data_IF_465731084045
#
_entry.id   IF_465731084045
#
_cell.length_a   1.000
_cell.length_b   1.000
_cell.length_c   1.000
_cell.angle_alpha   90.00
_cell.angle_beta   90.00
_cell.angle_gamma   90.00
#
_symmetry.space_group_name_H-M   'P 1'
#
loop_
_entity.id
_entity.type
_entity.pdbx_description
1 polymer ?
#
# COMPACT_ATOMS: atom_id res chain seq x y z
N UNK A 1 27.74 -73.58 -49.39
CA UNK A 1 26.58 -72.50 -47.78
C UNK A 1 27.35 -71.24 -47.58
N UNK A 2 26.38 -70.57 -47.83
CA UNK A 2 26.92 -68.69 -47.50
C UNK A 2 26.52 -68.51 -45.74
N UNK A 3 27.47 -68.17 -45.05
CA UNK A 3 27.09 -67.89 -44.15
C UNK A 3 26.95 -66.02 -43.68
N UNK A 4 25.58 -65.77 -43.33
CA UNK A 4 25.10 -64.52 -43.29
C UNK A 4 25.57 -64.04 -41.51
N UNK A 5 26.16 -62.86 -41.74
CA UNK A 5 26.63 -62.19 -40.41
C UNK A 5 25.69 -61.33 -40.14
N UNK A 6 25.10 -60.89 -38.89
CA UNK A 6 23.93 -59.95 -38.57
C UNK A 6 24.95 -58.92 -38.35
N UNK A 7 24.79 -57.67 -39.06
CA UNK A 7 25.09 -56.20 -38.17
C UNK A 7 24.40 -56.07 -37.09
N UNK A 8 25.23 -55.95 -35.97
CA UNK A 8 23.97 -55.24 -34.56
C UNK A 8 24.34 -53.74 -34.80
N UNK A 9 23.08 -53.28 -34.68
CA UNK A 9 22.67 -51.98 -34.78
C UNK A 9 22.62 -51.67 -33.70
N UNK A 10 23.69 -50.50 -32.95
CA UNK A 10 23.63 -50.08 -31.45
C UNK A 10 23.15 -49.06 -31.69
N UNK A 11 21.97 -49.05 -31.33
CA UNK A 11 20.95 -47.67 -31.21
C UNK A 11 21.62 -46.97 -29.94
N UNK A 12 22.58 -45.47 -30.59
CA UNK A 12 22.75 -44.38 -29.90
C UNK A 12 21.44 -43.43 -29.13
N UNK A 13 21.35 -43.74 -27.92
CA UNK A 13 20.00 -43.55 -27.11
C UNK A 13 21.10 -41.91 -26.95
N UNK A 14 20.88 -41.01 -27.75
CA UNK A 14 20.95 -39.68 -27.24
C UNK A 14 20.56 -39.06 -26.18
N UNK A 15 20.55 -39.19 -24.93
CA UNK A 15 19.79 -38.56 -24.05
C UNK A 15 19.07 -37.00 -24.22
N UNK A 16 18.43 -36.58 -24.23
CA UNK A 16 17.56 -35.55 -23.93
C UNK A 16 17.75 -34.80 -22.58
N UNK A 17 18.62 -34.38 -22.18
CA UNK A 17 18.52 -33.81 -21.18
C UNK A 17 17.88 -32.42 -21.53
N UNK A 18 16.30 -32.82 -21.02
CA UNK A 18 15.33 -31.68 -20.95
C UNK A 18 16.18 -30.65 -19.82
N UNK A 19 16.51 -29.64 -20.03
CA UNK A 19 16.47 -28.81 -18.96
C UNK A 19 15.30 -28.11 -18.09
N UNK A 20 15.13 -28.58 -17.33
CA UNK A 20 14.01 -28.38 -16.47
C UNK A 20 13.91 -26.63 -15.98
N UNK A 21 13.52 -25.93 -15.93
CA UNK A 21 13.09 -24.53 -15.56
C UNK A 21 13.34 -24.69 -14.52
N UNK A 22 14.13 -24.52 -13.89
CA UNK A 22 14.82 -23.70 -12.61
C UNK A 22 13.28 -23.36 -11.61
N UNK A 23 13.23 -23.93 -11.07
CA UNK A 23 12.23 -23.38 -10.09
C UNK A 23 12.32 -22.17 -8.75
N UNK A 24 11.62 -21.10 -9.16
CA UNK A 24 11.81 -19.91 -8.76
C UNK A 24 11.27 -19.85 -7.34
N UNK A 25 12.58 -19.58 -6.87
CA UNK A 25 12.26 -19.60 -5.18
C UNK A 25 11.57 -18.57 -4.49
N UNK A 26 10.95 -19.41 -3.09
CA UNK A 26 9.79 -18.14 -2.60
C UNK A 26 10.39 -16.95 -2.20
N UNK A 27 10.37 -15.74 -1.88
CA UNK A 27 11.33 -14.53 -2.22
C UNK A 27 9.77 -13.46 -1.78
N UNK A 28 9.35 -13.10 -0.58
CA UNK A 28 8.88 -12.60 0.09
C UNK A 28 10.15 -11.46 0.56
N UNK A 29 9.31 -10.11 0.45
CA UNK A 29 9.41 -9.24 1.46
C UNK A 29 8.50 -8.57 2.50
N UNK A 30 8.49 -8.01 3.41
CA UNK A 30 7.57 -7.58 4.66
C UNK A 30 8.17 -5.86 4.81
N UNK A 31 7.38 -5.18 5.59
CA UNK A 31 7.52 -3.77 5.87
C UNK A 31 6.63 -3.39 7.07
N UNK A 32 7.01 -2.50 8.27
CA UNK A 32 5.89 -2.14 8.91
C UNK A 32 6.49 -1.06 9.61
N UNK A 33 5.45 0.24 9.51
CA UNK A 33 5.22 1.57 9.56
C UNK A 33 4.15 2.23 10.47
N UNK A 34 4.77 3.75 11.16
CA UNK A 34 3.79 4.44 11.94
C UNK A 34 2.98 5.05 10.86
N UNK A 35 1.29 4.90 11.42
CA UNK A 35 0.71 5.75 10.35
C UNK A 35 -0.07 6.65 11.77
N UNK A 36 0.36 8.21 10.98
CA UNK A 36 -0.22 9.00 11.59
C UNK A 36 -1.79 9.53 11.10
N UNK A 37 -2.97 10.20 11.77
CA UNK A 37 -4.02 10.22 11.41
C UNK A 37 -4.37 11.73 12.25
N UNK A 38 -4.86 12.88 11.07
CA UNK A 38 -6.01 13.75 11.70
C UNK A 38 -7.64 13.37 12.20
N UNK A 39 -7.63 13.82 13.87
CA UNK A 39 -8.92 13.87 14.14
C UNK A 39 -9.65 14.77 14.08
N UNK A 40 -10.48 14.98 13.81
CA UNK A 40 -11.27 16.89 14.41
C UNK A 40 -11.64 16.13 15.75
N UNK A 41 -11.31 17.03 16.85
CA UNK A 41 -12.16 17.76 18.23
C UNK A 41 -13.49 18.69 17.33
N UNK A 42 -14.33 18.74 18.52
CA UNK A 42 -15.02 20.11 18.70
C UNK A 42 -14.15 21.21 18.76
N UNK A 43 -12.92 21.82 19.36
CA UNK A 43 -12.20 22.70 19.05
C UNK A 43 -11.19 22.91 18.43
N UNK A 44 -10.63 21.70 17.64
CA UNK A 44 -8.98 21.47 17.31
C UNK A 44 -9.10 20.39 16.58
N UNK A 45 -8.05 19.81 15.20
CA UNK A 45 -7.75 19.23 14.68
C UNK A 45 -6.20 18.31 15.73
N UNK A 46 -6.39 17.18 16.14
CA UNK A 46 -5.48 16.07 17.17
C UNK A 46 -4.76 15.34 15.99
N UNK A 47 -3.36 14.62 16.27
CA UNK A 47 -3.16 13.71 15.51
C UNK A 47 -2.58 12.58 16.53
N UNK A 48 -3.43 11.95 15.92
CA UNK A 48 -3.56 10.05 16.40
C UNK A 48 -2.35 9.40 15.90
N UNK A 49 -2.40 8.12 16.15
CA UNK A 49 -1.31 7.24 15.41
C UNK A 49 -2.05 5.43 15.20
N UNK A 50 -1.51 4.78 14.41
CA UNK A 50 -1.78 3.89 13.99
C UNK A 50 -0.13 3.12 13.31
N UNK A 51 -0.59 1.91 13.28
CA UNK A 51 0.14 1.01 12.89
C UNK A 51 -0.21 0.06 11.34
N UNK A 52 0.36 0.15 10.12
CA UNK A 52 0.74 -1.07 9.05
C UNK A 52 1.37 -1.85 9.19
N UNK A 53 1.26 -2.94 7.93
CA UNK A 53 2.30 -4.25 8.31
C UNK A 53 1.36 -3.86 6.84
N UNK A 54 2.80 -4.54 6.35
CA UNK A 54 2.54 -5.07 4.37
C UNK A 54 3.26 -6.09 4.39
N UNK A 55 3.17 -7.11 3.30
CA UNK A 55 3.89 -7.83 2.70
C UNK A 55 3.42 -8.62 1.87
N UNK A 56 4.92 -8.54 0.93
CA UNK A 56 4.62 -9.08 -0.65
C UNK A 56 5.30 -9.96 -0.54
N UNK A 57 5.12 -10.73 -2.34
CA UNK A 57 5.70 -11.74 -2.46
C UNK A 57 5.92 -11.94 -4.34
N UNK A 58 6.69 -13.10 -4.60
CA UNK A 58 6.67 -13.50 -5.68
C UNK A 58 5.89 -14.85 -6.37
N UNK A 59 5.54 -15.38 -5.41
CA UNK A 59 4.77 -16.42 -5.42
C UNK A 59 3.30 -15.57 -4.63
N UNK A 60 1.98 -16.45 -4.68
CA UNK A 60 0.72 -16.37 -4.06
C UNK A 60 1.18 -16.76 -2.87
N UNK A 61 0.40 -16.18 -1.41
CA UNK A 61 0.50 -16.44 -0.14
C UNK A 61 -0.45 -16.93 0.35
N UNK A 62 -0.88 -17.53 1.15
CA UNK A 62 -1.85 -18.72 1.88
C UNK A 62 -2.01 -17.27 3.12
N UNK A 63 -1.02 -17.47 3.53
CA UNK A 63 -0.99 -16.37 5.22
C UNK A 63 -0.04 -15.68 5.50
N UNK A 64 -0.45 -14.56 6.31
CA UNK A 64 1.07 -13.36 6.76
C UNK A 64 0.52 -13.72 8.51
N UNK A 65 1.25 -13.97 9.29
CA UNK A 65 0.71 -13.27 10.79
C UNK A 65 1.73 -12.62 11.35
N UNK A 66 2.15 -11.33 11.73
CA UNK A 66 2.82 -10.44 12.15
C UNK A 66 3.11 -10.84 13.46
N UNK A 67 4.17 -10.99 14.31
CA UNK A 67 4.22 -10.66 16.35
C UNK A 67 5.14 -9.55 16.18
N UNK A 68 4.45 -8.35 17.16
CA UNK A 68 5.29 -7.66 17.81
C UNK A 68 6.18 -7.65 19.04
N UNK A 69 6.85 -6.65 19.04
CA UNK A 69 7.28 -7.12 20.55
C UNK A 69 6.87 -7.02 21.40
N UNK A 70 5.86 -6.90 22.25
CA UNK A 70 4.84 -7.40 23.30
C UNK A 70 4.28 -9.07 23.12
N UNK A 71 4.64 -9.31 22.21
CA UNK A 71 3.66 -10.79 21.42
C UNK A 71 1.98 -10.51 21.18
N UNK A 72 1.71 -9.14 20.90
CA UNK A 72 0.48 -9.67 20.18
C UNK A 72 0.69 -9.45 18.65
N UNK A 73 -0.25 -10.48 18.36
CA UNK A 73 -0.53 -10.73 16.86
C UNK A 73 -1.34 -10.52 15.81
N UNK A 74 -1.07 -10.17 14.63
CA UNK A 74 -1.69 -9.66 13.81
C UNK A 74 -1.65 -10.78 12.58
N UNK A 75 -3.22 -10.92 11.82
CA UNK A 75 -3.24 -11.53 10.83
C UNK A 75 -3.22 -10.89 9.75
N UNK A 76 -2.62 -10.83 8.75
CA UNK A 76 -3.08 -9.58 7.50
C UNK A 76 -4.22 -10.29 6.77
N UNK A 77 -4.42 -9.89 5.88
CA UNK A 77 -5.71 -9.91 4.50
C UNK A 77 -5.09 -9.90 3.37
N UNK A 78 -5.77 -9.80 2.07
CA UNK A 78 -4.98 -9.93 0.86
C UNK A 78 -5.74 -8.83 0.43
N UNK A 79 -4.50 -7.92 0.28
CA UNK A 79 -5.16 -6.44 -0.61
C UNK A 79 -5.83 -6.71 -1.66
N UNK A 80 -7.22 -6.20 -1.39
CA UNK A 80 -8.20 -6.45 -2.57
C UNK A 80 -8.54 -8.04 -3.11
N UNK A 81 -8.05 -8.91 -2.57
CA UNK A 81 -7.93 -10.39 -2.60
C UNK A 81 -6.79 -10.45 -3.20
N UNK A 82 -6.17 -9.85 -3.67
CA UNK A 82 -4.48 -10.01 -4.51
C UNK A 82 -3.99 -10.80 -3.49
N UNK A 83 -3.34 -12.44 -3.84
CA UNK A 83 -2.58 -12.85 -3.03
C UNK A 83 -1.23 -12.25 -3.20
N UNK A 84 -0.55 -12.04 -4.01
CA UNK A 84 0.48 -11.48 -3.74
C UNK A 84 1.09 -10.33 -3.09
N UNK A 85 0.16 -9.77 -2.07
CA UNK A 85 -0.33 -8.50 -1.72
C UNK A 85 -0.83 -8.70 -0.17
N UNK A 86 -0.36 -8.56 0.99
CA UNK A 86 -1.13 -8.71 2.47
C UNK A 86 -0.58 -7.65 3.31
N UNK A 87 -1.83 -7.01 3.26
CA UNK A 87 -1.75 -5.82 4.22
C UNK A 87 -2.72 -5.80 5.45
N UNK A 88 -2.29 -4.72 6.37
CA UNK A 88 -3.32 -4.63 7.87
C UNK A 88 -2.91 -3.43 8.28
N UNK A 89 -3.88 -2.81 8.75
CA UNK A 89 -3.62 -1.04 9.23
C UNK A 89 -4.53 -1.41 10.49
N UNK A 90 -4.21 -0.20 11.42
CA UNK A 90 -4.76 0.28 12.19
C UNK A 90 -6.48 0.41 11.99
N UNK A 91 -7.13 -0.27 12.54
CA UNK A 91 -8.71 0.35 12.42
C UNK A 91 -9.05 1.81 12.86
N UNK A 92 -10.03 2.49 11.85
CA UNK A 92 -10.07 4.02 12.02
C UNK A 92 -10.44 4.54 13.80
N UNK A 93 -11.31 3.00 14.48
CA UNK A 93 -12.00 3.71 15.70
C UNK A 93 -10.88 3.00 16.79
N UNK A 94 -9.50 2.40 16.49
CA UNK A 94 -8.69 1.86 16.77
C UNK A 94 -7.28 2.44 16.79
N UNK A 95 -7.39 3.88 16.08
CA UNK A 95 -6.35 4.85 16.33
C UNK A 95 -6.61 5.40 17.68
N UNK A 96 -4.94 5.81 18.37
CA UNK A 96 -4.65 6.29 19.48
C UNK A 96 -3.99 7.36 19.80
N UNK A 97 -4.05 7.99 20.91
CA UNK A 97 -3.09 9.17 20.91
C UNK A 97 -1.08 8.76 21.62
N UNK A 98 -1.52 7.19 22.00
CA UNK A 98 -0.33 6.55 22.30
C UNK A 98 0.28 5.80 20.63
N UNK A 99 1.69 6.78 20.64
CA UNK A 99 2.14 5.91 19.50
C UNK A 99 2.72 4.10 19.75
N UNK A 100 2.27 3.24 18.58
CA UNK A 100 2.74 1.69 18.33
C UNK A 100 4.05 1.41 19.28
N UNK A 101 4.61 0.63 19.70
CA UNK A 101 5.80 0.20 20.12
C UNK A 101 6.85 0.18 19.44
N UNK A 102 7.97 1.02 19.83
CA UNK A 102 8.86 0.48 18.71
C UNK A 102 9.69 -0.77 19.00
N UNK A 103 10.20 -1.67 17.86
CA UNK A 103 10.79 -2.91 18.05
C UNK A 103 10.67 -3.56 16.50
N UNK A 104 11.42 -4.61 16.89
CA UNK A 104 11.37 -6.17 16.05
C UNK A 104 9.53 -6.56 15.79
N UNK A 105 9.14 -6.79 14.62
CA UNK A 105 8.12 -6.88 14.17
C UNK A 105 8.45 -8.21 13.02
N UNK A 106 8.18 -9.76 13.42
CA UNK A 106 8.41 -11.28 13.07
C UNK A 106 7.24 -11.40 12.41
N UNK A 107 7.49 -11.59 10.98
CA UNK A 107 6.57 -11.68 10.09
C UNK A 107 6.37 -13.24 9.59
N UNK A 108 5.56 -13.98 9.41
CA UNK A 108 5.96 -15.27 9.40
C UNK A 108 4.51 -15.99 7.82
N UNK A 109 5.48 -15.91 7.08
CA UNK A 109 4.73 -15.97 5.49
C UNK A 109 4.58 -17.26 5.27
N UNK A 110 3.43 -17.75 4.82
CA UNK A 110 3.19 -19.21 4.03
C UNK A 110 2.53 -18.84 2.81
N UNK A 111 3.20 -19.22 1.76
CA UNK A 111 3.26 -19.09 -0.17
C UNK A 111 1.97 -20.45 0.00
N UNK A 112 1.03 -19.79 -1.12
CA UNK A 112 0.11 -21.32 -1.46
C UNK A 112 0.58 -22.77 -1.91
N UNK A 113 1.91 -22.64 -2.77
CA UNK A 113 2.99 -24.04 -2.28
C UNK A 113 3.42 -24.24 -1.19
N UNK A 114 2.66 -24.41 -0.30
CA UNK A 114 3.36 -24.76 1.05
C UNK A 114 4.43 -24.48 1.53
N UNK A 115 5.79 -23.34 1.05
CA UNK A 115 6.97 -22.92 1.54
C UNK A 115 6.64 -21.55 2.46
N UNK A 116 7.78 -21.42 3.22
CA UNK A 116 7.20 -20.91 4.63
C UNK A 116 8.68 -19.80 4.46
N UNK A 117 8.21 -18.28 4.87
CA UNK A 117 9.28 -17.15 4.78
C UNK A 117 9.23 -16.96 6.38
N UNK A 118 10.44 -16.76 7.05
CA UNK A 118 10.59 -15.48 8.31
C UNK A 118 10.49 -14.99 8.22
N UNK A 119 10.55 -13.13 8.19
CA UNK A 119 11.29 -12.01 8.11
C UNK A 119 11.11 -11.27 9.26
N UNK A 120 11.83 -10.14 9.09
CA UNK A 120 11.98 -9.21 10.59
C UNK A 120 12.16 -7.80 9.97
N UNK A 121 10.98 -7.00 10.67
CA UNK A 121 11.15 -5.61 10.62
C UNK A 121 10.98 -4.76 11.37
N UNK A 122 11.54 -3.41 11.64
CA UNK A 122 11.77 -3.08 12.60
C UNK A 122 10.93 -1.35 12.93
N UNK A 123 10.10 -1.36 13.53
CA UNK A 123 9.57 -0.06 13.90
C UNK A 123 10.25 0.58 14.49
N UNK A 124 10.59 1.93 13.70
CA UNK A 124 11.18 2.92 14.26
C UNK A 124 10.08 4.43 15.22
N UNK A 125 10.54 4.97 15.69
CA UNK A 125 9.96 6.15 16.58
C UNK A 125 9.70 7.67 15.12
N UNK A 126 9.99 7.50 14.14
CA UNK A 126 10.23 8.63 13.70
C UNK A 126 8.86 7.93 12.45
N UNK A 127 8.45 9.52 12.37
CA UNK A 127 6.74 9.97 12.07
C UNK A 127 7.05 11.35 10.98
N UNK A 128 5.68 10.93 10.20
CA UNK A 128 5.75 12.49 9.54
C UNK A 128 4.13 12.71 9.69
N UNK A 129 4.47 14.20 10.13
CA UNK A 129 3.02 14.94 10.58
C UNK A 129 2.10 15.08 9.80
N UNK A 130 0.57 14.89 9.52
CA UNK A 130 -0.13 15.19 8.71
C UNK A 130 -1.09 16.81 8.47
N UNK A 131 -1.63 17.29 7.62
CA UNK A 131 -1.55 18.80 7.48
C UNK A 131 -3.15 18.97 7.87
N UNK A 132 -3.54 19.64 8.46
CA UNK A 132 -5.24 20.08 9.02
C UNK A 132 -5.75 21.17 8.01
N UNK A 133 -4.65 21.50 6.65
CA UNK A 133 -4.67 22.70 6.27
C UNK A 133 -5.28 22.28 4.58
N UNK A 134 -5.97 21.25 4.35
CA UNK A 134 -5.98 21.43 3.45
C UNK A 134 -7.80 22.21 2.73
N UNK A 135 -7.82 22.84 2.14
CA UNK A 135 -8.53 23.48 1.19
C UNK A 135 -9.01 23.47 0.00
N UNK A 136 -10.12 23.15 -0.50
CA UNK A 136 -10.35 23.46 -1.88
C UNK A 136 -11.41 24.42 -2.66
N UNK A 137 -11.37 24.68 -3.88
CA UNK A 137 -12.14 25.44 -4.83
C UNK A 137 -12.58 24.66 -6.25
N UNK A 138 -13.62 25.44 -6.39
CA UNK A 138 -14.25 24.71 -7.42
C UNK A 138 -14.31 25.43 -8.51
N UNK A 139 -14.15 24.91 -9.83
CA UNK A 139 -14.38 25.41 -11.13
C UNK A 139 -15.06 25.19 -12.12
N UNK A 140 -16.34 25.89 -11.55
CA UNK A 140 -18.14 25.17 -12.43
C UNK A 140 -17.48 25.24 -14.01
N UNK A 141 -16.86 26.40 -14.57
CA UNK A 141 -16.47 26.65 -15.89
C UNK A 141 -15.77 25.24 -17.02
N UNK A 142 -14.71 24.64 -15.21
CA UNK A 142 -14.01 23.57 -16.40
C UNK A 142 -14.29 22.02 -15.69
N UNK A 143 -15.20 22.36 -14.55
CA UNK A 143 -16.05 20.98 -13.88
C UNK A 143 -14.65 20.41 -13.16
N UNK A 144 -13.82 21.54 -12.37
CA UNK A 144 -12.56 20.58 -11.78
C UNK A 144 -12.61 21.13 -10.05
N UNK A 145 -12.03 20.56 -9.43
CA UNK A 145 -11.72 21.20 -7.61
C UNK A 145 -9.76 21.69 -7.93
N UNK A 146 -9.92 21.58 -7.46
CA UNK A 146 -8.50 22.66 -6.67
C UNK A 146 -8.30 22.62 -5.89
N UNK A 147 -7.63 22.03 -5.13
CA UNK A 147 -6.88 21.31 -3.42
C UNK A 147 -5.75 21.92 -3.58
N UNK A 148 -5.25 22.57 -2.23
CA UNK A 148 -4.32 23.10 -1.68
C UNK A 148 -3.87 23.09 0.25
N UNK A 149 -2.59 22.89 0.01
CA UNK A 149 -2.62 22.41 1.54
C UNK A 149 -1.46 23.06 2.06
N UNK A 150 -0.70 22.79 3.17
CA UNK A 150 0.64 23.62 3.65
C UNK A 150 1.62 22.31 3.63
N UNK A 151 2.90 22.55 2.82
CA UNK A 151 3.52 21.35 2.84
C UNK A 151 3.63 20.64 3.73
N UNK A 152 4.30 19.29 3.82
CA UNK A 152 4.01 17.65 4.27
C UNK A 152 5.36 18.20 4.95
N UNK A 153 5.80 18.35 5.80
CA UNK A 153 7.50 18.41 6.16
C UNK A 153 8.15 16.42 5.66
N UNK A 154 9.57 16.15 5.27
CA UNK A 154 10.12 14.87 5.40
C UNK A 154 8.83 14.12 4.28
N UNK A 155 8.06 15.06 3.59
CA UNK A 155 7.48 13.60 2.92
C UNK A 155 8.27 13.25 1.69
N UNK A 156 8.42 12.20 1.29
CA UNK A 156 8.81 11.94 -0.28
C UNK A 156 7.82 12.15 -1.26
N UNK A 157 6.70 11.41 -1.26
CA UNK A 157 5.69 11.74 -1.80
C UNK A 157 4.23 11.58 -1.66
N UNK A 158 3.24 12.03 -2.38
CA UNK A 158 1.72 12.35 -1.74
C UNK A 158 0.95 11.56 -2.81
N UNK A 159 -0.23 10.80 -2.38
CA UNK A 159 -1.32 10.18 -3.02
C UNK A 159 -2.61 11.19 -2.35
N UNK A 160 -3.81 11.37 -2.97
CA UNK A 160 -4.98 12.07 -3.10
C UNK A 160 -5.94 10.98 -3.07
N UNK A 161 -6.58 10.70 -2.15
CA UNK A 161 -7.90 9.90 -2.75
C UNK A 161 -9.41 10.63 -2.45
N UNK A 162 -10.24 10.14 -2.53
CA UNK A 162 -11.54 10.53 -2.86
C UNK A 162 -12.12 9.75 -2.20
N UNK A 163 -13.36 9.86 -1.48
CA UNK A 163 -14.26 8.71 -0.71
C UNK A 163 -15.51 9.02 -0.80
N UNK A 164 -16.36 8.01 -1.01
CA UNK A 164 -17.77 8.47 -0.63
C UNK A 164 -18.06 8.50 0.70
N UNK A 165 -19.26 8.65 1.31
CA UNK A 165 -19.95 8.88 2.64
C UNK A 165 -19.54 7.37 3.37
N UNK A 166 -19.74 6.61 2.51
CA UNK A 166 -20.27 5.23 3.13
C UNK A 166 -18.58 4.32 2.70
N UNK A 167 -17.53 4.84 2.63
CA UNK A 167 -15.83 4.83 2.62
C UNK A 167 -15.31 3.98 1.27
N UNK A 168 -16.65 4.03 -0.01
CA UNK A 168 -16.24 3.87 -0.99
C UNK A 168 -15.23 4.88 -2.11
N UNK A 169 -13.93 3.75 -2.27
CA UNK A 169 -12.84 4.62 -2.83
C UNK A 169 -13.36 5.34 -4.05
N UNK A 170 -13.62 6.04 -4.48
CA UNK A 170 -14.14 6.39 -5.78
C UNK A 170 -12.91 7.51 -6.55
N UNK A 171 -12.10 7.74 -6.32
CA UNK A 171 -10.81 8.38 -6.88
C UNK A 171 -9.57 7.98 -6.34
N UNK A 172 -8.29 7.65 -7.09
CA UNK A 172 -7.45 8.01 -6.94
C UNK A 172 -5.90 8.51 -7.90
N UNK A 173 -5.16 9.60 -7.40
CA UNK A 173 -4.12 9.94 -8.13
C UNK A 173 -3.00 8.97 -8.03
N UNK A 174 -2.23 9.46 -9.53
CA UNK A 174 -0.73 9.02 -9.40
C UNK A 174 0.00 9.56 -8.21
N UNK A 175 1.01 9.17 -7.61
CA UNK A 175 2.31 9.54 -6.91
C UNK A 175 2.46 10.99 -7.17
N UNK A 176 2.21 12.01 -6.31
CA UNK A 176 3.15 13.37 -6.56
C UNK A 176 4.67 13.55 -5.66
N UNK A 177 4.98 14.12 -6.02
CA UNK A 177 6.56 14.90 -5.40
C UNK A 177 6.10 15.08 -3.30
N UNK A 178 7.09 14.97 -3.03
CA UNK A 178 6.39 14.90 -1.49
C UNK A 178 6.33 16.57 -1.36
N UNK A 179 7.34 17.82 -2.29
CA UNK A 179 7.18 18.93 -2.05
C UNK A 179 5.87 19.64 -2.57
N UNK A 180 4.68 18.71 -2.81
CA UNK A 180 3.79 19.63 -3.15
C UNK A 180 2.62 19.95 -2.82
N UNK A 181 2.17 21.10 -2.92
CA UNK A 181 1.30 22.11 -2.34
C UNK A 181 -0.37 21.84 -2.77
N UNK A 182 -0.22 21.30 -4.12
CA UNK A 182 -1.48 21.79 -4.69
C UNK A 182 -1.46 20.54 -5.71
N UNK A 183 -2.97 19.90 -5.76
CA UNK A 183 -3.62 18.77 -6.82
C UNK A 183 -4.97 20.17 -7.39
N UNK A 184 -5.32 19.26 -8.37
CA UNK A 184 -6.46 19.30 -9.44
C UNK A 184 -7.34 18.39 -9.98
N UNK A 185 -8.07 17.75 -9.22
CA UNK A 185 -9.15 16.29 -9.40
C UNK A 185 -10.13 17.21 -10.85
N UNK A 186 -10.35 16.52 -11.45
CA UNK A 186 -11.06 17.02 -13.28
C UNK A 186 -12.45 16.04 -13.43
N UNK A 187 -13.38 15.87 -13.33
CA UNK A 187 -14.30 15.07 -13.37
C UNK A 187 -14.13 13.92 -14.38
N UNK A 188 -13.33 14.45 -15.59
CA UNK A 188 -13.03 13.80 -16.68
C UNK A 188 -11.37 13.31 -17.06
N UNK A 189 -11.09 13.09 -15.84
CA UNK A 189 -9.67 12.95 -15.72
C UNK A 189 -9.49 11.74 -15.38
N UNK A 190 -8.20 11.44 -15.25
CA UNK A 190 -7.89 9.61 -14.87
C UNK A 190 -7.77 9.68 -13.26
N UNK A 191 -8.23 8.48 -12.76
CA UNK A 191 -8.24 8.15 -11.46
C UNK A 191 -9.34 7.99 -10.60
N UNK A 192 -10.27 8.34 -11.23
CA UNK A 192 -12.23 7.97 -10.58
C UNK A 192 -11.77 6.64 -11.49
N UNK A 193 -12.71 5.89 -10.28
CA UNK A 193 -13.55 4.49 -10.60
C UNK A 193 -13.95 4.09 -11.24
N UNK A 194 -14.27 2.87 -12.03
CA UNK A 194 -14.78 2.63 -13.07
C UNK A 194 -16.46 2.74 -13.54
N UNK A 195 -16.45 3.24 -14.35
CA UNK A 195 -18.21 4.23 -14.14
C UNK A 195 -18.36 5.24 -13.55
N UNK A 196 -17.63 5.85 -12.64
CA UNK A 196 -17.98 7.18 -11.61
C UNK A 196 -17.33 8.59 -12.04
N UNK A 197 -18.52 9.18 -12.10
CA UNK A 197 -18.38 10.68 -11.98
C UNK A 197 -18.77 11.42 -10.85
N UNK A 198 -17.80 12.24 -10.23
CA UNK A 198 -18.83 13.25 -9.22
C UNK A 198 -19.59 13.79 -9.23
N UNK A 199 -20.89 13.86 -8.56
CA UNK A 199 -22.38 14.55 -8.70
C UNK A 199 -22.23 15.65 -8.03
N UNK A 200 -22.64 16.55 -8.30
CA UNK A 200 -22.71 17.80 -7.83
C UNK A 200 -23.53 18.35 -6.81
N UNK A 201 -23.10 18.80 -6.11
CA UNK A 201 -23.77 18.57 -4.11
C UNK A 201 -23.98 17.65 -3.37
N UNK A 202 -22.83 16.72 -3.78
CA UNK A 202 -22.65 15.48 -3.13
C UNK A 202 -21.47 15.70 -2.26
N UNK A 203 -21.08 15.71 -1.13
CA UNK A 203 -20.58 15.24 0.27
C UNK A 203 -19.63 14.46 -0.36
N UNK A 204 -18.06 14.47 -0.36
CA UNK A 204 -17.01 13.38 -0.15
C UNK A 204 -15.86 13.81 0.62
N UNK A 205 -15.39 12.75 0.93
CA UNK A 205 -14.13 12.84 2.15
C UNK A 205 -13.09 12.77 1.25
N UNK A 206 -11.80 14.18 0.84
CA UNK A 206 -10.79 14.28 0.35
C UNK A 206 -10.16 13.09 1.67
N UNK A 207 -9.10 12.56 0.87
CA UNK A 207 -7.58 11.93 2.08
C UNK A 207 -5.85 12.32 1.07
N UNK A 208 -5.42 12.71 1.84
CA UNK A 208 -3.93 13.27 1.34
C UNK A 208 -3.27 12.15 2.17
N UNK A 209 -2.99 11.27 1.93
CA UNK A 209 -1.81 10.27 2.30
C UNK A 209 0.16 10.93 1.87
N UNK A 210 0.31 11.61 2.65
CA UNK A 210 1.85 11.57 2.59
C UNK A 210 2.87 10.48 2.94
N UNK A 211 3.84 10.06 2.74
CA UNK A 211 5.03 8.62 2.73
C UNK A 211 6.06 9.42 2.76
N UNK A 212 6.89 8.53 3.60
CA UNK A 212 8.37 8.56 3.95
C UNK A 212 8.63 7.19 3.74
N UNK A 213 10.38 7.34 3.05
CA UNK A 213 10.52 6.37 2.59
C UNK A 213 11.82 6.01 3.83
N UNK A 214 12.00 4.76 4.57
CA UNK A 214 13.11 4.29 5.22
C UNK A 214 15.04 4.65 4.71
N UNK A 215 15.66 5.59 5.43
CA UNK A 215 16.78 6.40 5.38
C UNK A 215 17.46 4.90 4.46
N UNK A 216 17.55 5.84 2.61
CA UNK A 216 18.53 4.88 1.99
C UNK A 216 17.46 3.69 1.22
N UNK A 217 16.22 3.51 1.47
CA UNK A 217 15.61 2.55 1.17
C UNK A 217 14.35 2.96 0.19
N UNK A 218 14.81 4.26 -0.86
CA UNK A 218 13.52 4.82 -1.32
C UNK A 218 12.81 3.83 -2.59
N UNK A 219 12.09 3.78 -2.41
CA UNK A 219 11.17 3.04 -3.47
C UNK A 219 10.91 1.77 -3.07
N UNK A 220 11.02 1.61 -1.61
CA UNK A 220 11.09 -0.14 -0.86
C UNK A 220 10.67 0.08 -0.07
N UNK A 221 10.67 0.76 1.20
CA UNK A 221 10.59 0.22 2.48
C UNK A 221 9.86 2.17 3.09
N UNK A 222 9.04 1.98 3.36
CA UNK A 222 8.09 2.96 4.37
C UNK A 222 8.71 3.40 5.79
N UNK A 223 9.15 4.54 6.22
CA UNK A 223 9.28 4.90 7.26
C UNK A 223 8.17 4.74 7.79
N UNK A 224 7.00 6.08 7.56
CA UNK A 224 6.03 6.46 8.04
C UNK A 224 5.02 6.90 6.91
N UNK A 225 3.67 6.93 6.98
CA UNK A 225 2.70 7.20 6.29
C UNK A 225 2.08 8.84 7.41
N UNK A 226 1.35 9.80 6.68
CA UNK A 226 0.22 10.18 7.32
C UNK A 226 -1.07 10.64 6.80
N UNK A 227 -2.23 10.60 7.31
CA UNK A 227 -3.58 10.57 6.76
C UNK A 227 -4.01 11.95 7.29
N UNK A 228 -3.93 12.98 5.88
CA UNK A 228 -4.90 14.18 6.06
C UNK A 228 -6.64 13.80 5.53
N UNK A 229 -7.12 14.70 6.18
CA UNK A 229 -8.79 14.15 6.15
C UNK A 229 -9.54 15.57 5.85
N UNK A 230 -10.35 15.86 4.41
CA UNK A 230 -11.17 16.98 5.05
C UNK A 230 -12.71 16.45 3.76
N UNK A 231 -13.40 16.94 4.43
CA UNK A 231 -14.63 17.08 3.60
C UNK A 231 -14.85 18.26 3.02
N UNK A 232 -15.51 17.69 2.05
CA UNK A 232 -15.77 18.53 0.51
C UNK A 232 -17.08 18.15 -0.14
N UNK A 233 -17.64 19.22 -0.67
CA UNK A 233 -19.34 19.06 -1.51
C UNK A 233 -18.77 19.86 -3.03
N UNK A 234 -18.59 18.35 -3.74
CA UNK A 234 -18.60 18.44 -5.32
C UNK A 234 -19.56 19.34 -5.93
N UNK A 235 -18.51 20.72 -6.79
CA UNK A 235 -19.78 22.01 -7.63
C UNK A 235 -19.97 22.81 -6.13
N UNK A 236 -19.74 23.05 -4.95
CA UNK A 236 -19.68 24.34 -4.20
C UNK A 236 -18.33 24.73 -4.16
N UNK A 237 -18.20 26.07 -3.08
CA UNK A 237 -17.14 26.65 -2.77
C UNK A 237 -16.87 26.57 -1.44
#
# INVERSE_FOLDING_TARGET
MKKIIPIAVSVLMIGLVACEPEEVAFDPAADVFVITKTVATENEVDTVYGLALHAFANKPMQSVKVTSVDNTTYDLESYEGYPYDFYAQTEDDDFSAEMPESGAYSFNIVAQSGETSTLSDNLSDDVIYPTDTIKYAFDDAQNKMKLTWTEIEDADYLIVKMFEQDDDQVFQSSSLLGDKEEYTISASGSGWASDFQPADGATYIIQLDAFKYESGQNGVNLQAKSISLQEIVWGEE
#
